data_IF_281173752214
#
_entry.id   IF_281173752214
#
_cell.length_a   1.000
_cell.length_b   1.000
_cell.length_c   1.000
_cell.angle_alpha   90.00
_cell.angle_beta   90.00
_cell.angle_gamma   90.00
#
_symmetry.space_group_name_H-M   'P 1'
#
loop_
_entity.id
_entity.type
_entity.pdbx_description
1 polymer ?
#
# COMPACT_ATOMS: atom_id res chain seq x y z
N UNK A 1 -16.37 -12.51 -19.22
CA UNK A 1 -15.48 -11.03 -19.01
C UNK A 1 -14.46 -11.40 -19.20
N UNK A 2 -13.92 -10.54 -20.76
CA UNK A 2 -12.48 -11.39 -20.64
C UNK A 2 -11.26 -10.51 -20.66
N UNK A 3 -10.06 -10.93 -19.25
CA UNK A 3 -9.51 -9.99 -18.75
C UNK A 3 -8.03 -10.18 -20.10
N UNK A 4 -8.14 -8.75 -20.39
CA UNK A 4 -7.04 -8.83 -21.64
C UNK A 4 -5.74 -9.04 -20.56
N UNK A 5 -4.61 -9.72 -20.94
CA UNK A 5 -3.01 -9.29 -20.69
C UNK A 5 -2.26 -8.10 -20.73
N UNK A 6 -2.58 -7.58 -19.95
CA UNK A 6 -1.13 -6.74 -20.50
C UNK A 6 -0.05 -6.86 -20.98
N UNK A 7 0.07 -6.64 -22.06
CA UNK A 7 1.77 -7.00 -22.61
C UNK A 7 2.27 -5.44 -22.75
N UNK A 8 3.08 -5.59 -21.82
CA UNK A 8 4.36 -4.41 -22.33
C UNK A 8 5.29 -4.18 -23.41
N UNK A 9 5.05 -3.33 -24.27
CA UNK A 9 5.74 -3.01 -25.30
C UNK A 9 6.79 -1.99 -25.02
N UNK A 10 7.77 -2.75 -25.43
CA UNK A 10 9.28 -2.31 -24.91
C UNK A 10 9.66 -1.31 -26.32
N UNK A 11 8.98 -0.85 -27.06
CA UNK A 11 9.95 -0.17 -27.99
C UNK A 11 8.89 1.37 -28.52
N UNK A 12 7.96 1.32 -27.09
CA UNK A 12 7.80 2.82 -26.58
C UNK A 12 8.60 3.76 -25.89
N UNK A 13 9.53 4.74 -25.97
CA UNK A 13 9.83 5.35 -25.05
C UNK A 13 9.31 6.59 -24.48
N UNK A 14 8.08 5.47 -24.29
CA UNK A 14 7.17 6.86 -23.30
C UNK A 14 7.48 6.03 -21.90
N UNK A 15 7.13 7.38 -20.96
CA UNK A 15 7.90 7.09 -19.59
C UNK A 15 6.93 5.80 -18.80
N UNK A 16 7.16 4.87 -18.37
CA UNK A 16 6.74 3.86 -17.78
C UNK A 16 5.35 4.41 -16.90
N UNK A 17 4.66 3.80 -16.84
CA UNK A 17 2.93 4.50 -16.20
C UNK A 17 3.11 4.62 -15.03
N UNK A 18 2.75 5.91 -14.43
CA UNK A 18 3.29 6.41 -13.03
C UNK A 18 2.20 5.38 -12.14
N UNK A 19 2.64 5.31 -10.77
CA UNK A 19 2.01 4.54 -10.15
C UNK A 19 0.27 4.88 -9.82
N UNK A 20 0.53 6.38 -9.75
CA UNK A 20 -0.74 7.04 -9.89
C UNK A 20 -1.87 7.01 -11.27
N UNK A 21 -1.29 6.62 -12.17
CA UNK A 21 -2.44 6.10 -13.49
C UNK A 21 -2.82 4.64 -13.56
N UNK A 22 -2.09 3.56 -13.17
CA UNK A 22 -2.11 2.67 -12.48
C UNK A 22 -3.57 2.47 -11.53
N UNK A 23 -3.11 3.06 -10.45
CA UNK A 23 -3.89 3.30 -9.29
C UNK A 23 -5.22 3.73 -9.64
N UNK A 24 -5.72 5.01 -10.54
CA UNK A 24 -6.51 5.47 -11.21
C UNK A 24 -7.92 4.30 -11.85
N UNK A 25 -7.38 3.22 -12.18
CA UNK A 25 -7.87 2.54 -13.08
C UNK A 25 -8.65 1.08 -12.68
N UNK A 26 -7.77 1.19 -11.33
CA UNK A 26 -8.35 -0.08 -10.52
C UNK A 26 -9.60 0.52 -9.37
N UNK A 27 -10.89 -0.18 -10.07
CA UNK A 27 -12.17 -0.41 -9.54
C UNK A 27 -12.33 -0.88 -8.40
N UNK A 28 -11.34 -2.07 -8.03
CA UNK A 28 -11.77 -2.79 -7.03
C UNK A 28 -11.05 -1.78 -5.24
N UNK A 29 -11.02 -0.94 -5.75
CA UNK A 29 -10.16 0.25 -4.45
C UNK A 29 -10.78 1.71 -4.70
N UNK A 30 -12.04 1.79 -5.28
CA UNK A 30 -12.27 3.37 -5.28
C UNK A 30 -12.47 3.75 -3.80
N UNK A 31 -12.90 3.37 -2.63
CA UNK A 31 -12.98 3.72 -1.31
C UNK A 31 -11.38 4.58 -0.80
N UNK A 32 -10.49 3.80 -1.07
CA UNK A 32 -9.11 3.95 -0.92
C UNK A 32 -8.51 5.45 -1.69
N UNK A 33 -8.36 5.09 -3.22
CA UNK A 33 -8.44 6.20 -3.99
C UNK A 33 -9.01 7.62 -3.58
N UNK A 34 -10.72 7.32 -3.20
CA UNK A 34 -11.51 8.90 -3.08
C UNK A 34 -10.12 9.17 -1.59
N UNK A 35 -10.09 8.75 -0.64
CA UNK A 35 -9.04 8.88 0.57
C UNK A 35 -8.10 9.83 -0.22
N UNK A 36 -7.41 8.98 -0.92
CA UNK A 36 -5.79 8.90 -1.60
C UNK A 36 -6.10 10.03 -2.29
N UNK A 37 -6.82 10.93 -2.88
CA UNK A 37 -6.56 11.79 -3.77
C UNK A 37 -6.99 13.40 -3.12
N UNK A 38 -8.03 13.16 -1.93
CA UNK A 38 -7.85 14.01 -1.45
C UNK A 38 -6.58 14.50 -0.12
N UNK A 39 -5.81 13.54 0.07
CA UNK A 39 -4.88 13.73 0.06
C UNK A 39 -3.33 14.34 -0.37
N UNK A 40 -3.23 15.50 -0.55
CA UNK A 40 -2.19 16.12 -1.11
C UNK A 40 -1.26 15.48 -0.49
N UNK A 41 -0.36 15.23 0.47
CA UNK A 41 0.88 14.75 0.78
C UNK A 41 1.04 12.81 -0.02
N UNK A 42 -0.08 12.48 0.16
CA UNK A 42 -0.35 10.68 -0.43
C UNK A 42 -0.07 10.83 -1.66
N UNK A 43 -1.00 11.76 -2.23
CA UNK A 43 -0.84 12.07 -3.89
C UNK A 43 0.62 12.79 -4.15
N UNK A 44 1.29 13.46 -3.55
CA UNK A 44 2.91 13.37 -3.90
C UNK A 44 3.42 12.26 -3.76
N UNK A 45 3.66 11.54 -3.02
CA UNK A 45 4.29 10.24 -2.88
C UNK A 45 4.07 9.30 -3.98
N UNK A 46 2.77 9.23 -4.88
CA UNK A 46 2.47 8.39 -5.39
C UNK A 46 3.13 9.06 -7.24
N UNK A 47 2.77 9.95 -7.08
CA UNK A 47 3.67 11.06 -8.34
C UNK A 47 5.15 11.19 -8.56
N UNK A 48 5.40 10.59 -7.30
CA UNK A 48 7.31 10.20 -7.13
C UNK A 48 7.81 11.58 -6.61
N UNK A 49 7.41 12.60 -6.25
CA UNK A 49 7.58 13.75 -5.97
C UNK A 49 7.37 14.27 -4.53
N UNK A 50 8.51 13.10 -3.60
CA UNK A 50 8.53 13.29 -2.21
C UNK A 50 9.60 12.73 -1.63
N UNK A 51 10.47 13.41 -1.09
CA UNK A 51 12.16 12.84 -0.35
C UNK A 51 11.86 11.56 0.43
N UNK A 52 10.56 11.69 1.00
CA UNK A 52 10.29 10.31 2.07
C UNK A 52 10.37 9.12 1.13
N UNK A 53 10.07 8.78 0.45
CA UNK A 53 9.84 7.82 -0.96
C UNK A 53 11.31 7.69 -2.23
N UNK A 54 12.10 8.38 -1.95
CA UNK A 54 13.20 8.65 -3.11
C UNK A 54 13.83 7.15 -2.81
N UNK A 55 13.83 5.82 -2.02
CA UNK A 55 14.11 4.70 -2.17
C UNK A 55 13.49 3.80 -2.84
N UNK A 56 12.22 4.37 -3.39
CA UNK A 56 10.82 3.77 -3.67
C UNK A 56 9.76 3.59 -3.20
N UNK A 57 8.67 3.43 -3.60
CA UNK A 57 7.26 3.15 -2.81
C UNK A 57 6.50 1.54 -2.81
N UNK A 58 6.71 0.68 -2.25
CA UNK A 58 5.38 -0.08 -2.04
C UNK A 58 4.28 0.52 -1.54
N UNK A 59 3.30 0.28 -2.63
CA UNK A 59 1.93 0.27 -1.54
C UNK A 59 0.84 -0.80 -1.18
N UNK A 60 0.12 -0.81 -0.50
CA UNK A 60 -0.68 -1.71 0.10
C UNK A 60 -2.13 -1.20 -0.30
N UNK A 61 -2.68 -1.66 -1.18
CA UNK A 61 -3.90 -0.63 -1.83
C UNK A 61 -4.81 -1.58 -1.11
N UNK A 62 -5.69 -1.24 -0.07
CA UNK A 62 -6.96 -1.74 0.03
C UNK A 62 -8.11 -1.90 -0.73
N UNK A 63 -9.21 -2.97 -1.11
CA UNK A 63 -9.89 -3.12 -1.56
C UNK A 63 -11.21 -2.96 -1.18
N UNK A 64 -12.01 -2.61 -1.83
CA UNK A 64 -13.59 -2.40 -1.28
C UNK A 64 -13.93 -3.10 -0.55
N UNK A 65 -13.71 -4.27 -0.63
CA UNK A 65 -14.00 -5.53 -0.01
C UNK A 65 -13.71 -5.40 1.37
N UNK A 66 -11.68 -5.05 1.81
CA UNK A 66 -11.53 -4.89 2.56
C UNK A 66 -11.68 -3.85 3.97
N UNK A 67 -12.79 -2.66 3.36
CA UNK A 67 -13.53 -1.57 4.55
C UNK A 67 -14.71 -2.10 4.80
N UNK A 68 -15.33 -3.32 3.62
CA UNK A 68 -16.77 -3.66 4.11
C UNK A 68 -16.56 -4.89 5.38
N UNK A 69 -15.44 -5.21 5.47
CA UNK A 69 -14.96 -5.94 6.63
C UNK A 69 -14.66 -5.19 8.02
N UNK A 70 -14.78 -4.34 8.21
CA UNK A 70 -14.41 -3.07 9.03
C UNK A 70 -15.85 -2.89 10.14
N UNK A 71 -15.81 -3.11 11.46
CA UNK A 71 -16.73 -2.67 12.14
C UNK A 71 -17.36 -1.46 11.75
N UNK A 72 -16.48 -0.29 11.77
CA UNK A 72 -16.72 1.14 11.29
C UNK A 72 -15.10 1.54 10.34
N UNK A 73 -15.28 2.79 9.53
CA UNK A 73 -14.61 3.14 8.72
C UNK A 73 -13.86 4.15 9.93
N UNK A 74 -12.20 3.82 9.74
CA UNK A 74 -11.69 5.21 10.31
C UNK A 74 -12.02 6.53 10.69
N UNK A 75 -12.09 7.32 11.63
CA UNK A 75 -12.47 8.93 11.37
C UNK A 75 -11.12 9.73 11.03
N UNK A 76 -9.98 9.01 10.99
CA UNK A 76 -8.44 9.11 9.73
C UNK A 76 -8.20 8.15 9.21
N UNK A 77 -8.66 8.45 8.11
CA UNK A 77 -8.93 7.62 6.98
C UNK A 77 -7.57 7.75 6.66
N UNK A 78 -6.77 9.03 6.16
CA UNK A 78 -6.00 9.40 5.95
C UNK A 78 -4.65 8.86 6.52
N UNK A 79 -4.81 8.80 8.12
CA UNK A 79 -3.64 7.96 8.56
C UNK A 79 -3.62 6.71 8.69
N UNK A 80 -4.93 5.89 8.72
CA UNK A 80 -5.27 4.83 8.26
C UNK A 80 -4.41 4.27 6.90
N UNK A 81 -4.36 5.39 5.59
CA UNK A 81 -4.02 5.03 4.58
C UNK A 81 -2.22 4.78 4.73
N UNK A 82 -1.96 5.57 5.62
CA UNK A 82 -0.35 6.05 5.63
C UNK A 82 0.58 5.25 6.01
N UNK A 83 -0.45 4.03 6.98
CA UNK A 83 0.20 2.59 7.36
C UNK A 83 0.35 1.77 6.03
N UNK A 84 -0.03 1.84 5.44
CA UNK A 84 -0.36 1.43 3.85
C UNK A 84 1.04 1.45 2.80
N UNK A 85 2.28 2.64 2.88
CA UNK A 85 2.60 3.08 2.29
C UNK A 85 3.96 2.72 2.98
N UNK A 86 4.67 2.15 2.28
CA UNK A 86 6.02 1.56 2.33
C UNK A 86 7.38 2.57 2.08
N UNK A 87 8.03 3.11 2.50
CA UNK A 87 9.16 4.21 1.81
C UNK A 87 10.06 3.11 0.98
N UNK A 88 9.99 2.24 0.79
CA UNK A 88 10.97 1.48 -0.32
C UNK A 88 10.67 0.66 -1.33
N UNK A 89 11.17 0.16 -2.35
CA UNK A 89 10.84 -1.16 -2.99
C UNK A 89 10.65 -2.05 -1.80
N UNK A 90 10.02 -3.56 -1.96
CA UNK A 90 10.50 -4.37 -1.51
C UNK A 90 10.11 -5.44 -2.45
N UNK A 91 11.07 -6.29 -2.70
CA UNK A 91 11.01 -7.04 -3.41
C UNK A 91 10.78 -8.53 -3.37
N UNK A 92 10.71 -9.83 -4.61
CA UNK A 92 9.97 -11.09 -4.13
C UNK A 92 10.93 -11.37 -3.78
N UNK A 93 12.22 -11.32 -4.01
CA UNK A 93 13.10 -12.16 -3.10
C UNK A 93 13.01 -12.01 -1.69
N UNK A 94 13.40 -10.35 -1.46
CA UNK A 94 13.29 -10.21 0.12
C UNK A 94 12.29 -10.62 0.52
N UNK A 95 10.86 -10.66 0.19
CA UNK A 95 9.76 -11.65 0.43
C UNK A 95 9.88 -12.96 0.86
N UNK A 96 10.37 -13.76 -0.02
CA UNK A 96 11.23 -15.13 0.10
C UNK A 96 11.81 -15.14 1.52
N UNK A 97 12.82 -14.83 2.15
CA UNK A 97 13.91 -14.51 2.36
C UNK A 97 13.11 -14.34 4.13
N UNK A 98 11.96 -13.56 3.87
CA UNK A 98 10.87 -13.16 5.13
C UNK A 98 11.64 -11.45 5.53
N UNK A 99 10.84 -9.93 4.98
CA UNK A 99 11.51 -9.23 5.54
C UNK A 99 10.74 -8.17 6.19
N UNK A 100 11.44 -7.41 7.21
CA UNK A 100 10.46 -6.57 7.95
C UNK A 100 10.61 -4.96 7.60
N UNK A 101 9.80 -4.91 7.22
CA UNK A 101 9.87 -3.11 7.14
C UNK A 101 9.17 -1.85 7.80
N UNK A 102 9.24 -0.61 7.98
CA UNK A 102 8.08 -0.21 8.08
C UNK A 102 7.15 0.74 7.63
N UNK A 103 6.27 0.74 7.68
CA UNK A 103 5.42 1.82 6.78
C UNK A 103 5.94 3.57 7.06
N UNK A 104 5.19 4.18 6.13
CA UNK A 104 5.66 5.63 6.50
C UNK A 104 5.05 6.19 7.51
N UNK A 105 5.84 7.11 8.15
CA UNK A 105 6.28 7.64 9.50
C UNK A 105 6.22 7.04 10.40
N UNK A 106 6.25 5.74 10.37
CA UNK A 106 7.03 4.52 11.17
C UNK A 106 5.55 4.04 11.91
N UNK A 107 4.33 4.22 11.31
CA UNK A 107 3.27 4.10 11.84
C UNK A 107 2.61 2.33 11.77
N UNK A 108 3.21 1.59 11.52
CA UNK A 108 3.47 0.39 11.63
C UNK A 108 4.64 -0.32 11.21
N UNK A 109 5.01 -1.50 11.55
CA UNK A 109 6.05 -2.76 11.50
C UNK A 109 5.40 -3.92 10.83
N UNK A 110 5.86 -3.95 9.25
CA UNK A 110 5.15 -4.48 8.31
C UNK A 110 6.19 -5.90 8.67
N UNK A 111 5.70 -7.26 8.50
CA UNK A 111 6.41 -8.35 7.65
C UNK A 111 5.82 -9.14 6.75
N UNK A 112 6.76 -8.99 5.18
CA UNK A 112 6.58 -9.36 4.21
C UNK A 112 7.21 -11.16 4.36
N UNK A 113 6.39 -11.91 3.70
CA UNK A 113 6.39 -13.19 3.53
C UNK A 113 6.01 -13.39 2.10
N UNK A 114 6.74 -14.75 1.32
CA UNK A 114 6.24 -15.61 0.18
C UNK A 114 6.10 -16.99 0.04
N UNK A 115 4.94 -17.28 0.60
CA UNK A 115 4.88 -18.90 0.10
C UNK A 115 4.25 -19.82 -0.60
N UNK A 116 4.23 -20.64 -1.26
CA UNK A 116 3.47 -21.43 -2.44
C UNK A 116 2.88 -19.83 -3.19
N UNK A 117 3.63 -19.32 -4.41
CA UNK A 117 3.03 -18.31 -5.00
C UNK A 117 2.25 -16.92 -4.33
N UNK A 118 1.99 -17.03 -3.02
CA UNK A 118 1.14 -16.70 -2.11
C UNK A 118 1.99 -15.29 -1.36
N UNK A 119 1.78 -13.91 -1.54
CA UNK A 119 2.40 -12.86 -0.61
C UNK A 119 1.52 -12.76 0.83
N UNK A 120 2.10 -12.57 1.75
CA UNK A 120 1.71 -12.71 3.15
C UNK A 120 2.13 -11.37 3.71
N UNK A 121 1.50 -10.31 4.43
CA UNK A 121 1.97 -9.30 5.00
C UNK A 121 1.25 -9.28 6.34
N UNK A 122 1.90 -9.10 7.44
CA UNK A 122 1.23 -9.28 8.55
C UNK A 122 1.75 -7.89 9.76
N UNK A 123 1.10 -6.74 10.38
CA UNK A 123 1.33 -5.95 10.87
C UNK A 123 2.27 -6.44 12.56
N UNK A 124 2.49 -5.78 12.93
CA UNK A 124 3.57 -6.13 13.93
C UNK A 124 3.16 -5.26 15.23
N UNK A 125 2.37 -5.60 15.92
CA UNK A 125 1.77 -5.13 17.19
C UNK A 125 2.50 -4.54 18.53
N UNK A 126 4.02 -4.97 18.66
CA UNK A 126 4.85 -4.58 19.25
C UNK A 126 5.23 -3.60 19.68
N UNK A 127 5.33 -2.24 18.56
CA UNK A 127 5.85 -1.25 18.80
C UNK A 127 4.79 0.28 19.54
N UNK A 128 3.45 0.06 19.86
CA UNK A 128 3.01 0.82 20.72
C UNK A 128 2.66 0.40 21.95
N UNK A 129 3.69 0.83 22.88
CA UNK A 129 3.97 0.79 24.68
C UNK A 129 2.86 2.18 24.41
N UNK A 130 1.89 2.12 24.88
CA UNK A 130 1.05 2.94 25.56
C UNK A 130 -0.59 3.61 25.49
N UNK A 131 -0.95 3.06 24.68
CA UNK A 131 -2.93 2.92 24.37
C UNK A 131 -3.06 1.55 24.01
N UNK A 132 -3.73 1.52 24.81
CA UNK A 132 -5.08 0.00 24.85
C UNK A 132 -6.02 0.27 23.50
N UNK A 133 -5.65 -0.43 22.82
CA UNK A 133 -6.55 -0.98 21.33
C UNK A 133 -7.77 -1.73 21.99
N UNK A 134 -8.88 -0.73 21.73
CA UNK A 134 -10.25 -1.28 21.68
C UNK A 134 -10.12 -2.36 20.23
N UNK A 135 -10.37 -3.32 20.83
CA UNK A 135 -10.89 -4.98 19.66
C UNK A 135 -9.97 -4.92 18.64
N UNK A 136 -10.04 -5.86 18.28
CA UNK A 136 -9.55 -6.16 16.72
C UNK A 136 -9.22 -5.76 15.60
N UNK A 137 -8.50 -5.50 15.10
CA UNK A 137 -8.30 -4.37 13.89
C UNK A 137 -7.46 -5.61 12.46
N UNK A 138 -8.06 -5.33 11.51
CA UNK A 138 -7.33 -6.31 10.09
C UNK A 138 -6.57 -5.55 9.97
#
# INVERSE_FOLDING_TARGET
MSSQPYTFDSNVQDSAPQLSDVIGQEKSATIALDALVRSEQLMRALSGDSVDFAQGLTLLLPTNDAFQNLDSVPEDLELALKRHFIPRTVTMQEMENGVTVRSYERLATLRFTSSKGRVFVQADHSSYRGQRCWHPCW
#
